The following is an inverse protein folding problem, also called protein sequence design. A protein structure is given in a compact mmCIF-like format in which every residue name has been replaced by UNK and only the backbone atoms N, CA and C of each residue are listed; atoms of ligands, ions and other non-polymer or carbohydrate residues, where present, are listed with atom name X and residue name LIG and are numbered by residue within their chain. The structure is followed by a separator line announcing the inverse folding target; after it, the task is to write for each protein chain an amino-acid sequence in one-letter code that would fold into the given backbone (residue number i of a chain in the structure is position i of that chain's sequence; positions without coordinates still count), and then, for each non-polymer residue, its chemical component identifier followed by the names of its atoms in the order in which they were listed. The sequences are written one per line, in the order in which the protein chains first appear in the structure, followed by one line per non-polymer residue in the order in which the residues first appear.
data_IF_703284870542
#
_entry.id   IF_703284870542
#
_cell.length_a   1.000
_cell.length_b   1.000
_cell.length_c   1.000
_cell.angle_alpha   90.00
_cell.angle_beta   90.00
_cell.angle_gamma   90.00
#
_symmetry.space_group_name_H-M   'P 1'
#
loop_
_entity.id
_entity.type
_entity.pdbx_description
1 polymer ?
#
# COMPACT_ATOMS: atom_id res chain seq x y z
N UNK A 1 12.20 6.35 -7.49
CA UNK A 1 11.84 5.24 -6.43
C UNK A 1 11.34 4.62 -7.65
N UNK A 2 12.44 3.27 -7.93
CA UNK A 2 11.73 2.05 -8.77
C UNK A 2 10.53 1.24 -8.33
N UNK A 3 9.41 1.13 -8.74
CA UNK A 3 8.33 0.53 -8.47
C UNK A 3 8.10 -0.46 -9.43
N UNK A 4 8.34 -1.58 -8.83
CA UNK A 4 8.77 -2.85 -9.63
C UNK A 4 7.56 -3.49 -10.69
N UNK A 5 6.12 -3.22 -9.86
CA UNK A 5 5.10 -3.42 -10.24
C UNK A 5 4.27 -2.49 -9.70
N UNK A 6 2.97 -2.29 -10.74
CA UNK A 6 1.84 -1.51 -10.33
C UNK A 6 0.52 -2.57 -11.15
N UNK A 7 -0.39 -2.71 -9.93
CA UNK A 7 -1.28 -3.27 -10.63
C UNK A 7 -2.81 -2.80 -9.64
N UNK A 8 -3.39 -2.44 -10.95
CA UNK A 8 -5.00 -1.78 -10.96
C UNK A 8 -6.11 -3.02 -10.26
N UNK A 9 -6.39 -3.64 -9.15
CA UNK A 9 -6.88 -4.41 -8.43
C UNK A 9 -8.83 -4.04 -8.83
N UNK A 10 -9.44 -4.50 -9.70
CA UNK A 10 -10.59 -4.36 -9.33
C UNK A 10 -11.77 -5.22 -8.91
N UNK A 11 -11.16 -5.99 -7.53
CA UNK A 11 -11.64 -7.29 -7.22
C UNK A 11 -12.47 -6.68 -6.19
N UNK A 12 -12.72 -5.74 -5.67
CA UNK A 12 -13.69 -4.69 -4.64
C UNK A 12 -14.87 -4.51 -5.57
N UNK A 13 -14.96 -5.54 -6.31
CA UNK A 13 -16.63 -5.37 -7.30
C UNK A 13 -16.89 -4.25 -7.98
N UNK A 14 -15.65 -3.91 -9.10
CA UNK A 14 -15.04 -3.01 -10.02
C UNK A 14 -15.62 -1.83 -9.73
N UNK A 15 -15.94 -1.20 -8.42
CA UNK A 15 -15.96 0.09 -7.41
C UNK A 15 -15.15 0.31 -7.03
N UNK A 16 -13.89 0.03 -6.71
CA UNK A 16 -13.34 0.92 -5.78
C UNK A 16 -11.49 0.18 -5.96
N UNK A 17 -11.10 1.39 -6.71
CA UNK A 17 -9.80 0.70 -7.54
C UNK A 17 -8.86 1.19 -6.60
N UNK A 18 -7.61 -0.02 -6.33
CA UNK A 18 -6.93 -0.40 -5.78
C UNK A 18 -5.22 -0.05 -6.55
N UNK A 19 -4.60 0.61 -5.86
CA UNK A 19 -3.22 0.84 -6.14
C UNK A 19 -2.21 0.04 -5.71
N UNK A 20 -1.42 -0.79 -5.80
CA UNK A 20 -0.51 -1.74 -4.88
C UNK A 20 0.82 -1.35 -5.52
N UNK A 21 2.00 -0.95 -4.75
CA UNK A 21 3.24 -1.10 -4.70
C UNK A 21 4.14 -1.67 -4.26
N UNK A 22 4.54 -2.73 -4.72
CA UNK A 22 5.97 -3.76 -4.36
C UNK A 22 7.54 -3.61 -4.48
N UNK A 23 8.13 -3.56 -3.35
CA UNK A 23 9.65 -2.87 -3.27
C UNK A 23 9.89 -4.21 -3.44
N UNK A 24 11.98 -4.26 -4.25
CA UNK A 24 12.32 -5.64 -3.96
C UNK A 24 13.04 -6.15 -2.20
N UNK A 25 12.47 -5.25 -1.20
CA UNK A 25 12.93 -5.63 0.30
C UNK A 25 11.68 -6.40 0.77
N UNK A 26 10.68 -7.26 0.11
CA UNK A 26 9.70 -7.90 0.32
C UNK A 26 8.41 -7.05 0.79
N UNK A 27 8.88 -5.31 1.29
CA UNK A 27 7.47 -4.78 1.54
C UNK A 27 6.97 -4.01 0.26
N UNK A 28 5.70 -3.58 0.35
CA UNK A 28 4.95 -2.76 -0.39
C UNK A 28 3.73 -2.05 0.32
N UNK A 29 3.13 -1.30 -0.52
CA UNK A 29 1.83 -0.47 0.16
C UNK A 29 0.39 -0.77 -1.05
N UNK A 30 -0.98 -0.60 -0.37
CA UNK A 30 -1.81 -0.93 -0.64
C UNK A 30 -2.32 0.58 -0.44
N UNK A 31 -2.75 1.13 -1.53
CA UNK A 31 -3.47 2.31 -1.83
C UNK A 31 -4.84 2.59 -2.46
N UNK A 32 -5.47 3.31 -1.72
CA UNK A 32 -6.68 2.91 -2.15
C UNK A 32 -7.66 4.62 -1.69
N UNK A 33 -8.37 5.07 -2.66
CA UNK A 33 -9.72 6.31 -2.38
C UNK A 33 -11.11 6.06 -3.04
N UNK A 34 -11.73 6.12 -2.00
CA UNK A 34 -13.05 6.53 -2.74
C UNK A 34 -13.91 6.83 -0.91
N UNK A 35 -15.37 7.06 -2.07
CA UNK A 35 -16.17 7.55 -1.31
C UNK A 35 -16.36 7.10 0.95
N UNK A 36 -15.98 5.64 1.15
CA UNK A 36 -15.88 4.95 2.26
C UNK A 36 -14.49 5.00 2.69
N UNK A 37 -13.68 5.29 1.98
CA UNK A 37 -12.24 5.53 2.84
C UNK A 37 -12.31 6.80 3.59
N UNK A 38 -11.04 7.22 4.03
CA UNK A 38 -11.00 8.46 5.14
C UNK A 38 -9.66 9.08 4.16
N UNK A 39 -10.58 9.91 2.93
CA UNK A 39 -9.81 10.67 2.36
C UNK A 39 -8.73 9.16 1.22
N UNK A 40 -7.38 9.70 1.12
CA UNK A 40 -6.56 8.54 0.68
C UNK A 40 -5.64 7.98 1.87
N UNK A 41 -6.06 6.81 1.38
CA UNK A 41 -5.41 5.19 2.66
C UNK A 41 -4.38 4.87 2.05
N UNK A 42 -3.38 4.76 3.02
CA UNK A 42 -2.05 3.51 2.85
C UNK A 42 -1.99 2.34 3.92
N UNK A 43 -2.01 1.28 3.43
CA UNK A 43 -1.82 0.17 4.60
C UNK A 43 -0.73 -0.40 3.74
N UNK A 44 0.47 -0.97 4.80
CA UNK A 44 1.75 -1.67 4.57
C UNK A 44 1.36 -3.03 4.32
N UNK A 45 1.85 -3.78 2.89
CA UNK A 45 1.82 -5.19 2.79
C UNK A 45 3.09 -5.81 3.07
N UNK A 46 3.12 -6.60 3.18
CA UNK A 46 4.20 -7.95 2.87
C UNK A 46 4.60 -8.98 1.83
N UNK A 47 5.35 -9.44 1.26
CA UNK A 47 5.10 -10.84 0.20
C UNK A 47 5.53 -11.66 1.80
N UNK A 48 4.73 -12.90 1.44
CA UNK A 48 4.21 -14.20 2.04
C UNK A 48 4.80 -14.92 1.26
N UNK A 49 5.48 -15.91 1.66
CA UNK A 49 6.75 -16.62 0.61
C UNK A 49 5.62 -18.03 0.77
N UNK A 50 4.74 -18.42 1.87
CA UNK A 50 3.80 -19.55 2.07
C UNK A 50 2.82 -19.59 0.97
N UNK A 51 2.05 -18.08 1.35
CA UNK A 51 0.62 -17.95 0.13
C UNK A 51 1.62 -17.58 -1.48
N UNK A 52 2.39 -17.41 -1.41
CA UNK A 52 2.56 -16.29 -2.60
C UNK A 52 2.23 -14.64 -2.96
N UNK A 53 1.55 -14.53 -1.71
CA UNK A 53 0.46 -13.06 -1.57
C UNK A 53 1.12 -12.56 -1.01
N UNK A 54 0.46 -10.84 -1.30
CA UNK A 54 0.68 -9.83 -0.25
C UNK A 54 -0.35 -9.98 0.14
N UNK A 55 0.36 -9.61 1.87
CA UNK A 55 -0.72 -9.91 3.05
C UNK A 55 -0.39 -8.70 4.09
N UNK A 56 -1.31 -8.04 4.54
CA UNK A 56 -1.43 -6.38 5.14
C UNK A 56 -0.38 -7.03 6.23
N UNK A 57 0.47 -6.16 6.52
CA UNK A 57 1.30 -6.05 7.71
C UNK A 57 1.42 -4.67 8.62
N UNK A 58 1.06 -5.06 10.04
CA UNK A 58 0.86 -4.41 10.75
C UNK A 58 1.80 -4.24 11.63
N UNK A 59 3.01 -4.84 11.56
CA UNK A 59 4.12 -5.18 12.11
C UNK A 59 5.39 -4.73 12.17
N UNK A 60 5.33 -3.84 10.60
CA UNK A 60 6.36 -3.58 10.12
C UNK A 60 6.87 -2.37 10.58
N UNK A 61 6.34 -1.67 11.75
CA UNK A 61 6.34 -0.39 12.34
C UNK A 61 6.41 1.16 11.93
N UNK A 62 6.08 0.97 10.47
CA UNK A 62 5.66 2.01 9.88
C UNK A 62 4.28 2.89 10.77
N UNK A 63 3.33 1.76 10.56
CA UNK A 63 1.89 1.82 11.29
C UNK A 63 1.58 0.32 11.57
N UNK A 64 1.18 0.86 12.78
CA UNK A 64 -0.20 -0.60 13.26
C UNK A 64 -1.43 -0.16 12.94
N UNK A 65 -1.95 0.43 11.90
CA UNK A 65 -2.96 0.56 11.11
C UNK A 65 -3.21 0.81 10.01
N UNK A 66 -4.39 1.07 9.25
CA UNK A 66 -4.01 2.05 7.89
C UNK A 66 -3.85 3.42 8.32
N UNK A 67 -3.28 4.11 7.42
CA UNK A 67 -2.41 5.32 7.02
C UNK A 67 -3.90 6.39 6.54
N UNK A 68 -4.44 6.86 6.82
CA UNK A 68 -5.78 7.26 6.14
C UNK A 68 -5.66 9.07 6.57
N UNK A 69 -6.05 9.96 5.44
CA UNK A 69 -5.89 11.22 4.97
C UNK A 69 -4.77 12.11 5.07
N UNK A 70 -4.41 10.81 3.86
CA UNK A 70 -2.74 11.32 2.81
C UNK A 70 -2.59 12.66 2.06
N UNK A 71 -2.22 13.62 2.77
CA UNK A 71 -2.26 14.98 1.66
C UNK A 71 -1.43 14.95 0.37
N UNK A 72 -2.24 14.59 -0.83
CA UNK A 72 -1.95 14.40 -1.62
C UNK A 72 -0.26 13.58 -2.05
N UNK A 73 0.36 14.09 -3.50
CA UNK A 73 1.40 13.13 -3.57
C UNK A 73 2.74 13.63 -2.68
N UNK A 74 2.98 14.85 -2.41
CA UNK A 74 4.39 14.56 -1.17
C UNK A 74 4.29 13.54 -0.33
N UNK A 75 3.09 13.69 0.23
CA UNK A 75 2.84 12.86 1.99
C UNK A 75 3.24 11.30 1.54
N UNK A 76 2.15 10.70 0.26
CA UNK A 76 2.11 9.88 -0.07
C UNK A 76 3.52 9.54 -0.07
N UNK A 77 4.65 9.88 -1.26
CA UNK A 77 5.79 9.73 -1.56
C UNK A 77 6.61 9.04 -0.47
N UNK A 78 6.70 10.04 0.45
CA UNK A 78 7.50 10.05 1.81
C UNK A 78 6.90 9.01 2.56
N UNK A 79 5.68 8.44 2.35
CA UNK A 79 5.18 7.28 2.74
C UNK A 79 6.05 5.70 2.55
N UNK A 80 5.56 6.01 0.96
CA UNK A 80 6.48 5.21 0.13
C UNK A 80 7.83 4.88 0.08
N UNK A 81 8.58 5.68 0.26
CA UNK A 81 10.24 5.60 0.51
C UNK A 81 10.33 5.13 1.94
N UNK A 82 9.54 5.42 2.63
CA UNK A 82 9.86 4.90 4.21
C UNK A 82 9.75 3.19 3.67
N UNK A 83 8.76 2.85 3.22
CA UNK A 83 8.41 1.61 3.36
C UNK A 83 9.56 0.59 2.08
N UNK A 84 9.98 1.25 1.26
CA UNK A 84 11.20 0.73 0.38
C UNK A 84 12.77 1.10 1.17
N UNK A 85 12.59 1.49 2.18
CA UNK A 85 13.87 1.12 2.94
C UNK A 85 13.64 0.42 4.57
N UNK A 86 12.24 -0.45 4.27
CA UNK A 86 12.76 -1.65 5.46
C UNK A 86 13.84 -2.51 5.29
#
# INVERSE_FOLDING_TARGET
MECEEFTDHTDSFFKYPRHEYHFANGYGASVVHNKYSYGLELAVIKYNKESGLWDLDYKSGITDDVIGYINGKEELEKILIRISNL
#
